data_IF_447019673757
#
_entry.id   IF_447019673757
#
_cell.length_a   1.000
_cell.length_b   1.000
_cell.length_c   1.000
_cell.angle_alpha   90.00
_cell.angle_beta   90.00
_cell.angle_gamma   90.00
#
_symmetry.space_group_name_H-M   'P 1'
#
loop_
_entity.id
_entity.type
_entity.pdbx_description
1 polymer ?
#
# COMPACT_ATOMS: atom_id res chain seq x y z
N UNK A 1 2.44 18.77 6.78
CA UNK A 1 3.43 18.51 6.25
C UNK A 1 3.78 17.66 8.07
N UNK A 2 4.75 16.75 7.70
CA UNK A 2 5.41 15.54 8.97
C UNK A 2 5.37 16.03 10.19
N UNK A 3 5.63 15.64 11.30
CA UNK A 3 5.90 15.61 12.48
C UNK A 3 7.51 15.75 12.53
N UNK A 4 8.01 16.52 13.24
CA UNK A 4 9.76 16.34 13.54
C UNK A 4 10.21 15.04 13.46
N UNK A 5 9.40 13.99 14.04
CA UNK A 5 9.98 13.06 14.66
C UNK A 5 9.81 11.59 13.52
N UNK A 6 8.80 11.97 12.65
CA UNK A 6 8.20 11.59 11.12
C UNK A 6 9.56 11.35 10.12
N UNK A 7 9.94 10.39 10.13
CA UNK A 7 10.93 10.48 9.19
C UNK A 7 11.00 9.30 8.05
N UNK A 8 9.58 8.86 7.41
CA UNK A 8 9.27 8.15 6.32
C UNK A 8 8.08 8.52 6.10
N UNK A 9 7.69 8.05 5.04
CA UNK A 9 6.29 8.45 4.92
C UNK A 9 5.70 6.71 4.37
N UNK A 10 4.37 6.71 4.70
CA UNK A 10 3.66 5.28 4.51
C UNK A 10 2.25 5.14 3.66
N UNK A 11 2.29 4.25 2.94
CA UNK A 11 1.17 4.08 2.71
C UNK A 11 0.18 2.78 2.64
N UNK A 12 -1.13 2.85 3.29
CA UNK A 12 -1.65 1.62 3.43
C UNK A 12 -2.57 1.43 2.38
N UNK A 13 -2.71 0.17 1.70
CA UNK A 13 -3.44 -0.04 0.87
C UNK A 13 -4.27 -1.20 0.94
N UNK A 14 -5.60 -1.51 0.93
CA UNK A 14 -6.46 -2.07 1.33
C UNK A 14 -6.93 -2.37 -0.21
N UNK A 15 -7.32 -4.21 -0.67
CA UNK A 15 -8.25 -4.61 -1.35
C UNK A 15 -9.29 -5.26 -0.76
N UNK A 16 -10.30 -4.76 -0.90
CA UNK A 16 -11.87 -5.72 0.07
C UNK A 16 -12.76 -4.95 -0.73
N UNK A 17 -14.13 -5.51 -0.30
CA UNK A 17 -14.97 -5.57 -0.93
C UNK A 17 -16.13 -4.37 -0.38
N UNK A 18 -16.61 -3.06 -0.49
CA UNK A 18 -17.23 -2.44 0.09
C UNK A 18 -18.06 -2.67 1.72
N UNK A 19 -17.69 -1.90 2.89
CA UNK A 19 -18.65 -2.55 3.94
C UNK A 19 -20.36 -2.72 3.40
N UNK A 20 -20.89 -1.43 3.18
CA UNK A 20 -21.62 -1.42 2.37
C UNK A 20 -22.91 -2.55 1.48
N UNK A 21 -23.84 -3.37 1.36
CA UNK A 21 -24.46 -3.83 0.78
C UNK A 21 -24.67 -3.47 -0.69
N UNK A 22 -24.22 -4.22 -1.74
CA UNK A 22 -23.84 -3.31 -2.82
C UNK A 22 -24.82 -4.75 -3.59
N UNK A 23 -25.51 -5.30 -4.73
CA UNK A 23 -25.67 -6.09 -5.11
C UNK A 23 -25.26 -7.23 -5.92
N UNK A 24 -23.55 -6.20 -6.43
CA UNK A 24 -22.67 -6.75 -7.47
C UNK A 24 -21.33 -5.98 -6.12
N UNK A 25 -20.73 -6.44 -4.86
CA UNK A 25 -19.83 -5.86 -4.09
C UNK A 25 -18.46 -5.82 -4.97
N UNK A 26 -17.98 -5.53 -5.77
CA UNK A 26 -16.58 -5.28 -6.87
C UNK A 26 -15.84 -4.92 -5.47
N UNK A 27 -14.63 -5.46 -5.71
CA UNK A 27 -13.44 -5.17 -4.80
C UNK A 27 -12.57 -3.94 -4.98
N UNK A 28 -12.24 -3.27 -3.69
CA UNK A 28 -11.48 -1.48 -4.46
C UNK A 28 -10.60 -1.17 -3.57
N UNK A 29 -9.87 -0.81 -4.50
CA UNK A 29 -8.15 -0.20 -3.56
C UNK A 29 -8.85 1.05 -2.26
N UNK A 30 -8.47 0.79 -1.55
CA UNK A 30 -8.37 2.04 -0.30
C UNK A 30 -7.32 2.55 0.08
N UNK A 31 -6.85 3.72 -0.33
CA UNK A 31 -5.44 3.76 0.08
C UNK A 31 -5.16 5.07 0.74
N UNK A 32 -4.69 4.71 2.33
CA UNK A 32 -4.25 5.47 3.13
C UNK A 32 -2.66 6.44 3.09
N UNK A 33 -2.35 7.58 3.28
CA UNK A 33 -1.34 7.72 3.18
C UNK A 33 -1.26 8.71 4.38
N UNK A 34 0.47 8.75 5.13
CA UNK A 34 0.92 9.41 5.71
C UNK A 34 2.32 9.97 6.39
N UNK A 35 2.94 10.49 6.99
CA UNK A 35 3.78 10.52 7.41
C UNK A 35 3.70 9.70 8.92
N UNK A 36 5.25 8.76 9.03
CA UNK A 36 4.94 7.91 10.83
C UNK A 36 6.68 7.80 10.80
N UNK A 37 6.84 7.19 11.76
CA UNK A 37 8.23 6.70 12.36
C UNK A 37 9.05 5.33 10.86
N UNK A 38 10.49 5.41 10.33
CA UNK A 38 10.50 4.05 9.74
C UNK A 38 10.79 2.57 10.23
N UNK A 39 10.83 2.99 11.75
CA UNK A 39 10.69 1.58 12.33
C UNK A 39 9.10 1.63 13.13
N UNK A 40 8.25 2.35 13.16
CA UNK A 40 6.65 2.22 13.17
C UNK A 40 6.35 1.83 11.53
N UNK A 41 6.65 2.20 10.59
CA UNK A 41 6.10 2.01 9.33
C UNK A 41 6.37 -0.06 9.27
N UNK A 42 7.94 0.18 9.55
CA UNK A 42 8.35 -1.30 9.43
C UNK A 42 7.73 -2.47 10.15
N UNK A 43 7.05 -1.90 11.39
CA UNK A 43 6.36 -2.82 12.44
C UNK A 43 5.15 -3.16 11.26
N UNK A 44 4.37 -2.18 10.76
CA UNK A 44 3.26 -2.30 10.54
C UNK A 44 3.43 -3.30 8.99
N UNK A 45 4.32 -3.24 7.82
CA UNK A 45 5.00 -3.80 6.98
C UNK A 45 4.88 -5.51 7.58
N UNK A 46 5.88 -5.43 8.60
CA UNK A 46 5.78 -7.20 9.32
C UNK A 46 4.41 -7.42 9.45
N UNK A 47 3.55 -6.74 10.82
CA UNK A 47 2.35 -7.33 10.80
C UNK A 47 1.50 -7.74 9.51
N UNK A 48 1.53 -6.81 8.71
CA UNK A 48 0.82 -7.07 7.46
C UNK A 48 1.50 -8.58 6.39
N UNK A 49 2.44 -8.43 6.65
CA UNK A 49 3.27 -9.33 5.43
C UNK A 49 2.63 -11.10 5.54
N UNK A 50 1.66 -11.43 6.30
CA UNK A 50 1.21 -12.37 6.08
C UNK A 50 -0.28 -12.43 5.09
N UNK A 51 -0.63 -11.10 4.96
CA UNK A 51 -2.12 -10.76 4.00
C UNK A 51 -1.89 -9.97 3.06
N UNK A 52 -0.36 -9.57 2.77
CA UNK A 52 -0.11 -9.00 1.81
C UNK A 52 0.30 -9.34 0.46
N UNK A 53 -0.63 -9.96 -0.18
CA UNK A 53 -0.92 -10.91 -1.28
C UNK A 53 -0.54 -10.27 -2.55
N UNK A 54 -1.31 -9.14 -2.54
CA UNK A 54 -2.00 -8.80 -4.14
C UNK A 54 -2.54 -9.48 -4.85
N UNK A 55 -2.84 -10.13 -5.04
CA UNK A 55 -3.70 -11.26 -5.59
C UNK A 55 -5.39 -10.63 -5.94
N UNK A 56 -5.40 -10.14 -7.05
CA UNK A 56 -7.08 -10.15 -7.54
C UNK A 56 -8.06 -10.41 -6.72
N UNK A 57 -8.31 -12.04 -6.53
CA UNK A 57 -9.16 -12.64 -6.27
C UNK A 57 -9.40 -12.50 -4.48
N UNK A 58 -8.29 -12.65 -3.60
CA UNK A 58 -8.24 -12.55 -2.42
C UNK A 58 -8.41 -11.34 -1.88
N UNK A 59 -9.11 -10.94 -0.69
CA UNK A 59 -8.89 -9.75 0.62
C UNK A 59 -7.14 -9.64 0.85
N UNK A 60 -6.81 -8.58 0.65
CA UNK A 60 -5.10 -8.18 1.27
C UNK A 60 -5.41 -6.48 1.58
N UNK A 61 -4.47 -6.65 2.05
CA UNK A 61 -3.70 -5.31 3.00
C UNK A 61 -2.01 -5.23 2.82
N UNK A 62 -2.01 -4.14 2.75
CA UNK A 62 0.07 -3.85 1.98
C UNK A 62 -0.10 -2.77 2.79
N UNK A 63 1.10 -2.57 3.58
CA UNK A 63 1.95 -1.21 3.70
C UNK A 63 3.14 -0.96 2.70
N UNK A 64 3.25 0.11 2.28
CA UNK A 64 4.55 0.76 1.70
C UNK A 64 5.30 1.89 2.32
N UNK A 65 6.50 1.86 2.37
CA UNK A 65 7.23 2.08 3.28
C UNK A 65 8.34 3.28 2.41
N UNK A 66 8.57 4.53 3.05
CA UNK A 66 9.55 4.63 2.16
C UNK A 66 9.95 6.50 2.49
N UNK A 67 11.45 6.80 2.08
CA UNK A 67 12.08 7.70 2.96
C UNK A 67 12.15 8.67 1.72
N UNK A 68 11.81 10.38 2.25
CA UNK A 68 12.08 11.19 1.22
C UNK A 68 10.71 12.07 0.67
N UNK A 69 11.10 13.31 0.63
CA UNK A 69 9.93 14.52 0.10
C UNK A 69 9.13 13.58 -1.10
N UNK A 70 7.52 13.49 -0.04
CA UNK A 70 7.00 12.62 -1.24
C UNK A 70 7.17 11.61 -1.81
N UNK A 71 7.11 10.72 -1.37
CA UNK A 71 8.21 9.58 -1.97
C UNK A 71 7.07 8.50 -1.84
N UNK A 72 5.98 9.04 -1.56
CA UNK A 72 4.30 7.78 -1.36
C UNK A 72 3.91 8.11 -2.75
N UNK A 73 3.91 8.96 -3.52
CA UNK A 73 3.01 9.70 -4.50
C UNK A 73 2.25 8.39 -5.24
N UNK A 74 2.89 7.28 -5.27
CA UNK A 74 2.27 5.94 -5.92
C UNK A 74 2.45 5.08 -5.02
N UNK A 75 1.63 4.18 -5.65
CA UNK A 75 1.60 2.75 -4.41
C UNK A 75 1.33 1.43 -6.03
N UNK A 76 1.93 0.77 -5.80
CA UNK A 76 1.86 -0.85 -6.37
C UNK A 76 0.44 -1.74 -6.00
N UNK A 77 0.22 -1.95 -6.71
CA UNK A 77 -1.71 -2.82 -6.88
C UNK A 77 -1.44 -4.10 -7.20
N UNK A 78 -0.57 -4.49 -8.11
CA UNK A 78 -0.20 -5.71 -8.61
C UNK A 78 1.39 -5.68 -9.08
N UNK A 79 1.79 -7.13 -8.77
CA UNK A 79 3.16 -8.17 -9.19
C UNK A 79 3.10 -7.29 -11.01
N UNK A 80 2.19 -7.75 -11.81
CA UNK A 80 2.06 -7.25 -13.07
C UNK A 80 2.30 -5.68 -13.26
N UNK A 81 2.43 -4.80 -12.46
CA UNK A 81 2.60 -3.43 -12.55
C UNK A 81 4.14 -3.49 -12.90
N UNK A 82 4.99 -4.03 -11.86
CA UNK A 82 5.97 -4.29 -11.66
C UNK A 82 7.10 -4.59 -12.79
N UNK A 83 6.32 -5.76 -13.82
CA UNK A 83 7.11 -6.33 -14.24
C UNK A 83 6.81 -5.54 -15.87
N UNK A 84 5.75 -4.62 -16.39
CA UNK A 84 5.42 -3.57 -17.04
C UNK A 84 6.62 -2.89 -17.21
N UNK A 85 6.64 -2.31 -15.99
CA UNK A 85 7.78 -1.12 -15.35
C UNK A 85 9.44 -1.30 -15.83
N UNK A 86 9.73 -2.69 -15.54
CA UNK A 86 11.08 -3.02 -15.70
C UNK A 86 11.22 -3.77 -17.33
N UNK A 87 9.64 -4.05 -17.97
CA UNK A 87 10.30 -4.74 -19.47
C UNK A 87 10.28 -3.15 -20.63
N UNK A 88 9.66 -1.77 -19.87
CA UNK A 88 9.17 -0.59 -20.28
C UNK A 88 10.78 -0.05 -20.34
N UNK A 89 11.93 -0.10 -19.73
CA UNK A 89 12.94 0.27 -18.67
C UNK A 89 14.34 -0.59 -19.64
N UNK A 90 13.86 -1.33 -20.42
CA UNK A 90 14.99 -2.27 -20.98
C UNK A 90 14.79 -2.55 -22.41
#
# INVERSE_FOLDING_TARGET
MCDREQDACASLILWTTPHEWTPRAERRHYISKGCDTQRACTQLLYGLASICTRNWYEDWACVECCQGDRCNRYVVVCILTIILIIILIN
#
